data_IF_749499918656
#
_entry.id   IF_749499918656
#
_cell.length_a   1.000
_cell.length_b   1.000
_cell.length_c   1.000
_cell.angle_alpha   90.00
_cell.angle_beta   90.00
_cell.angle_gamma   90.00
#
_symmetry.space_group_name_H-M   'P 1'
#
loop_
_entity.id
_entity.type
_entity.pdbx_description
1 polymer ?
#
# COMPACT_ATOMS: atom_id res chain seq x y z
N UNK A 1 -26.64 -5.24 3.32
CA UNK A 1 -26.49 -6.30 4.18
C UNK A 1 -26.07 -5.36 5.49
N UNK A 2 -26.30 -5.80 6.48
CA UNK A 2 -26.49 -4.85 7.89
C UNK A 2 -25.25 -5.21 8.86
N UNK A 3 -24.54 -4.75 9.35
CA UNK A 3 -23.53 -5.48 10.28
C UNK A 3 -24.17 -5.80 11.41
N UNK A 4 -24.20 -6.78 11.50
CA UNK A 4 -24.83 -8.10 12.75
C UNK A 4 -23.91 -7.85 13.73
N UNK A 5 -24.15 -6.82 15.43
CA UNK A 5 -23.12 -6.51 16.07
C UNK A 5 -22.73 -8.12 16.78
N UNK A 6 -23.52 -8.80 16.97
CA UNK A 6 -23.67 -10.19 17.39
C UNK A 6 -23.06 -11.29 16.94
N UNK A 7 -22.66 -11.31 15.19
CA UNK A 7 -22.32 -11.72 14.57
C UNK A 7 -20.59 -12.11 14.80
N UNK A 8 -20.02 -11.73 15.23
CA UNK A 8 -18.81 -12.10 15.52
C UNK A 8 -18.50 -13.13 16.96
N UNK A 9 -19.87 -12.61 17.90
CA UNK A 9 -19.58 -13.52 19.08
C UNK A 9 -20.73 -14.97 18.79
N UNK A 10 -21.32 -15.00 17.19
CA UNK A 10 -22.22 -16.06 17.24
C UNK A 10 -21.42 -16.75 16.17
N UNK A 11 -20.18 -16.71 15.69
CA UNK A 11 -19.36 -17.25 14.72
C UNK A 11 -18.21 -17.82 15.98
N UNK A 12 -17.72 -16.92 16.48
CA UNK A 12 -17.20 -17.22 18.00
C UNK A 12 -17.67 -18.76 18.57
N UNK A 13 -18.99 -18.54 19.02
CA UNK A 13 -19.95 -19.78 20.04
C UNK A 13 -20.41 -20.71 19.16
N UNK A 14 -20.56 -20.32 17.71
CA UNK A 14 -20.30 -21.59 17.03
C UNK A 14 -19.57 -22.48 16.52
N UNK A 15 -18.60 -21.66 16.36
CA UNK A 15 -16.76 -22.47 16.43
C UNK A 15 -16.49 -23.34 17.75
N UNK A 16 -16.91 -22.44 18.51
CA UNK A 16 -16.44 -23.00 19.79
C UNK A 16 -17.55 -24.21 20.47
N UNK A 17 -18.47 -24.21 20.01
CA UNK A 17 -19.50 -25.27 19.84
C UNK A 17 -18.96 -26.35 19.25
N UNK A 18 -18.59 -26.11 18.00
CA UNK A 18 -18.20 -27.16 17.07
C UNK A 18 -17.08 -27.62 17.54
N UNK A 19 -15.72 -26.76 18.25
CA UNK A 19 -14.82 -27.50 18.95
C UNK A 19 -15.20 -28.93 20.29
N UNK A 20 -16.28 -28.08 20.81
CA UNK A 20 -16.59 -29.15 21.49
C UNK A 20 -17.33 -30.21 21.41
N UNK A 21 -17.54 -30.28 20.13
CA UNK A 21 -18.68 -31.59 19.66
C UNK A 21 -17.47 -32.55 19.26
N UNK A 22 -16.39 -31.97 18.52
CA UNK A 22 -15.43 -32.81 17.85
C UNK A 22 -14.17 -33.47 19.45
N UNK A 23 -13.98 -32.34 20.07
CA UNK A 23 -13.65 -32.76 21.34
C UNK A 23 -14.59 -33.60 21.99
N UNK A 24 -15.83 -33.74 22.11
CA UNK A 24 -16.31 -34.74 22.55
C UNK A 24 -16.68 -36.14 21.74
N UNK A 25 -16.46 -35.92 20.99
CA UNK A 25 -16.43 -36.90 19.77
C UNK A 25 -14.85 -38.08 20.13
N UNK A 26 -14.32 -37.49 20.58
CA UNK A 26 -12.96 -38.21 20.87
C UNK A 26 -12.56 -38.77 21.95
N UNK A 27 -12.05 -40.12 21.94
CA UNK A 27 -11.84 -40.97 22.72
C UNK A 27 -10.51 -40.20 23.86
N UNK A 28 -10.28 -40.75 24.73
CA UNK A 28 -9.02 -39.98 25.98
C UNK A 28 -7.71 -40.20 25.25
N UNK A 29 -7.77 -41.07 24.63
CA UNK A 29 -6.59 -41.90 23.76
C UNK A 29 -6.27 -41.04 22.49
N UNK A 30 -7.44 -40.50 21.77
CA UNK A 30 -6.79 -39.45 21.00
C UNK A 30 -6.81 -38.08 20.82
N UNK A 31 -7.51 -37.73 22.43
CA UNK A 31 -7.03 -36.26 23.01
C UNK A 31 -5.65 -36.12 23.52
N UNK A 32 -5.19 -37.78 24.02
CA UNK A 32 -3.90 -37.66 24.29
C UNK A 32 -2.33 -37.26 22.94
N UNK A 33 -3.29 -38.35 21.82
CA UNK A 33 -2.32 -38.45 20.98
C UNK A 33 -2.32 -37.01 20.40
N UNK A 34 -3.42 -36.02 20.56
CA UNK A 34 -3.45 -35.12 19.63
C UNK A 34 -2.78 -34.09 20.58
N UNK A 35 -2.69 -33.73 22.41
CA UNK A 35 -1.80 -33.22 22.77
C UNK A 35 -0.36 -33.07 22.71
N UNK A 36 0.17 -34.85 22.28
CA UNK A 36 1.15 -34.99 21.70
C UNK A 36 1.79 -33.91 20.59
N UNK A 37 0.93 -34.39 19.75
CA UNK A 37 1.27 -34.05 18.17
C UNK A 37 1.58 -32.53 18.11
N UNK A 38 0.12 -31.63 18.96
CA UNK A 38 0.89 -30.68 19.36
C UNK A 38 1.84 -30.14 19.55
N UNK A 39 2.81 -30.38 20.81
CA UNK A 39 3.73 -30.17 21.32
C UNK A 39 4.89 -30.85 20.74
N UNK A 40 4.63 -31.61 19.91
CA UNK A 40 5.72 -32.03 18.54
C UNK A 40 5.72 -30.90 18.01
N UNK A 41 4.60 -30.44 16.71
CA UNK A 41 4.72 -29.08 16.03
C UNK A 41 5.18 -28.46 16.59
N UNK A 42 4.75 -27.63 18.54
CA UNK A 42 5.27 -26.97 17.75
C UNK A 42 6.72 -26.70 18.18
N UNK A 43 7.27 -27.91 19.21
CA UNK A 43 9.06 -28.12 18.89
C UNK A 43 9.39 -28.30 17.81
N UNK A 44 8.97 -28.74 16.70
CA UNK A 44 9.43 -28.55 15.36
C UNK A 44 9.67 -27.15 14.37
N UNK A 45 8.56 -25.90 14.86
CA UNK A 45 8.54 -24.85 14.83
C UNK A 45 9.32 -24.30 15.24
N UNK A 46 9.86 -24.09 16.43
CA UNK A 46 10.30 -23.74 17.16
C UNK A 46 11.68 -23.64 17.15
N UNK A 47 12.06 -25.16 17.10
CA UNK A 47 13.23 -25.32 16.52
C UNK A 47 13.82 -25.21 15.81
N UNK A 48 15.50 -24.34 15.07
CA UNK A 48 15.39 -23.95 13.94
C UNK A 48 16.10 -25.00 12.92
N UNK A 49 15.83 -24.68 12.01
CA UNK A 49 16.50 -25.55 11.17
C UNK A 49 18.27 -25.69 11.39
N UNK A 50 18.74 -27.07 10.99
CA UNK A 50 20.27 -27.53 11.74
C UNK A 50 21.04 -26.55 10.20
N UNK A 51 22.41 -26.29 10.86
CA UNK A 51 23.53 -25.53 9.69
C UNK A 51 23.92 -26.20 8.67
N UNK A 52 23.48 -27.85 8.15
CA UNK A 52 23.77 -28.52 6.99
C UNK A 52 22.14 -28.54 6.66
N UNK A 53 21.26 -28.40 6.78
CA UNK A 53 19.83 -28.24 6.34
C UNK A 53 19.81 -26.46 5.90
N UNK A 54 20.23 -25.70 5.98
CA UNK A 54 20.51 -24.57 5.40
C UNK A 54 21.62 -24.42 4.37
N UNK A 55 22.29 -25.47 4.59
CA UNK A 55 23.56 -25.39 3.24
C UNK A 55 22.66 -26.27 2.16
N UNK A 56 21.95 -26.56 1.94
CA UNK A 56 21.48 -27.44 1.30
C UNK A 56 20.29 -26.39 0.07
N UNK A 57 19.91 -25.20 0.92
CA UNK A 57 19.50 -24.04 0.38
C UNK A 57 20.54 -23.37 -0.63
N UNK A 58 20.15 -23.34 -1.77
CA UNK A 58 20.87 -22.67 -3.26
C UNK A 58 21.11 -21.16 -2.25
N UNK A 59 22.24 -20.48 -2.64
CA UNK A 59 22.74 -19.31 -2.05
C UNK A 59 23.30 -18.86 -3.20
N UNK A 60 22.94 -17.18 -3.15
CA UNK A 60 24.04 -16.40 -4.12
C UNK A 60 25.05 -15.83 -3.48
N UNK A 61 26.22 -15.95 -3.95
CA UNK A 61 27.34 -15.76 -3.54
C UNK A 61 27.73 -13.80 -3.27
N UNK A 62 28.54 -13.21 -2.55
CA UNK A 62 28.66 -11.98 -2.66
C UNK A 62 29.49 -11.67 -3.88
N UNK A 63 29.64 -12.07 -4.72
CA UNK A 63 30.24 -11.67 -5.80
C UNK A 63 29.01 -11.73 -7.17
N UNK A 64 27.80 -12.74 -6.67
CA UNK A 64 26.52 -12.33 -7.30
C UNK A 64 26.06 -10.69 -7.58
N UNK A 65 26.00 -9.85 -6.15
CA UNK A 65 25.53 -8.94 -6.40
C UNK A 65 26.68 -7.70 -6.90
N UNK A 66 26.17 -6.98 -7.49
CA UNK A 66 26.47 -6.03 -8.59
C UNK A 66 27.11 -4.66 -6.92
N UNK A 67 28.46 -4.38 -7.62
CA UNK A 67 29.21 -3.37 -6.37
C UNK A 67 28.67 -1.72 -6.58
N UNK A 68 28.67 -1.63 -7.70
CA UNK A 68 27.77 -0.68 -8.32
C UNK A 68 26.31 -0.44 -8.22
N UNK A 69 25.47 0.57 -7.92
CA UNK A 69 24.24 0.98 -7.65
C UNK A 69 24.07 1.04 -9.59
N UNK A 70 22.76 0.91 -9.89
CA UNK A 70 22.31 0.87 -11.23
C UNK A 70 22.42 2.77 -11.96
N UNK A 71 22.94 2.77 -12.46
CA UNK A 71 22.92 3.90 -13.03
C UNK A 71 21.57 4.55 -14.12
N UNK A 72 21.23 5.41 -13.52
CA UNK A 72 19.96 5.66 -13.75
C UNK A 72 20.19 7.89 -14.85
N UNK A 73 20.08 6.97 -16.03
CA UNK A 73 20.96 9.04 -16.69
C UNK A 73 20.03 9.89 -16.40
N UNK A 74 19.97 10.86 -15.90
CA UNK A 74 19.70 12.32 -15.66
C UNK A 74 19.99 13.34 -16.33
N UNK A 75 19.28 14.27 -16.54
CA UNK A 75 19.80 16.00 -17.11
C UNK A 75 18.90 16.75 -16.15
N UNK A 76 19.04 17.60 -15.94
CA UNK A 76 18.73 18.84 -15.16
C UNK A 76 18.53 19.99 -15.93
N UNK A 77 17.52 20.40 -16.05
CA UNK A 77 17.39 21.55 -17.14
C UNK A 77 16.56 22.60 -16.75
N UNK A 78 16.84 23.98 -16.58
CA UNK A 78 16.21 25.18 -16.17
C UNK A 78 14.97 25.24 -17.32
N UNK A 79 13.55 25.17 -17.07
CA UNK A 79 12.76 25.60 -17.82
C UNK A 79 11.23 27.03 -17.27
N UNK A 80 12.13 27.84 -17.84
CA UNK A 80 11.22 28.87 -17.07
C UNK A 80 11.76 29.14 -15.58
N UNK A 81 12.76 29.13 -15.16
CA UNK A 81 12.97 29.42 -13.67
C UNK A 81 12.86 28.23 -12.90
N UNK A 82 11.96 26.74 -13.68
CA UNK A 82 11.96 25.84 -12.58
C UNK A 82 12.70 24.33 -13.54
N UNK A 83 13.39 23.69 -12.41
CA UNK A 83 14.26 22.88 -12.71
C UNK A 83 13.05 21.60 -13.12
N UNK A 84 13.26 20.95 -14.38
CA UNK A 84 12.88 19.85 -15.14
C UNK A 84 13.91 18.72 -15.16
N UNK A 85 13.90 17.40 -14.35
CA UNK A 85 14.59 16.58 -14.49
C UNK A 85 14.16 15.33 -15.11
N UNK A 86 15.40 15.22 -16.28
CA UNK A 86 14.77 14.27 -17.73
C UNK A 86 15.23 13.06 -17.16
N UNK A 87 14.32 11.85 -17.47
CA UNK A 87 15.53 10.51 -17.70
C UNK A 87 15.09 10.06 -18.55
N UNK A 88 15.94 10.06 -19.67
CA UNK A 88 16.00 9.26 -21.17
C UNK A 88 15.91 7.70 -20.99
N UNK A 89 15.03 7.30 -21.07
CA UNK A 89 15.04 5.66 -20.55
C UNK A 89 14.04 5.24 -21.60
N UNK A 90 14.43 4.12 -22.25
CA UNK A 90 13.77 3.28 -22.86
C UNK A 90 12.08 2.82 -22.39
N UNK A 91 11.11 3.60 -22.57
CA UNK A 91 9.69 3.93 -22.21
C UNK A 91 8.56 2.90 -22.94
N UNK A 92 8.74 2.76 -24.51
CA UNK A 92 7.87 2.04 -25.56
C UNK A 92 6.99 3.38 -25.57
N UNK A 93 7.17 4.24 -25.69
CA UNK A 93 6.44 5.85 -26.14
C UNK A 93 5.76 5.95 -24.87
N UNK A 94 5.45 5.76 -24.05
CA UNK A 94 4.45 6.25 -22.92
C UNK A 94 5.83 7.30 -22.08
N UNK A 95 5.30 8.48 -21.95
CA UNK A 95 5.81 9.96 -21.20
C UNK A 95 5.07 9.84 -19.79
N UNK A 96 5.75 9.67 -18.75
CA UNK A 96 5.95 9.82 -17.09
C UNK A 96 6.31 10.81 -17.06
N UNK A 97 5.12 11.76 -16.18
CA UNK A 97 5.44 13.28 -15.76
C UNK A 97 5.08 13.22 -14.29
N UNK A 98 5.71 14.02 -13.57
CA UNK A 98 5.47 13.94 -12.14
C UNK A 98 6.34 15.55 -12.04
N UNK A 99 5.01 16.03 -11.27
CA UNK A 99 5.16 18.01 -11.21
C UNK A 99 5.36 17.72 -9.43
N UNK A 100 6.37 18.26 -8.69
CA UNK A 100 6.22 18.44 -7.63
C UNK A 100 6.24 19.67 -6.94
N UNK A 101 5.35 19.89 -5.75
CA UNK A 101 4.52 21.43 -5.26
C UNK A 101 5.09 20.89 -3.81
N UNK A 102 6.26 22.17 -3.60
CA UNK A 102 6.78 22.06 -1.92
C UNK A 102 5.60 22.62 -1.03
N UNK A 103 5.06 21.99 0.22
CA UNK A 103 4.04 22.14 1.05
C UNK A 103 4.71 22.99 2.22
N UNK A 104 5.48 23.33 2.03
CA UNK A 104 6.09 23.79 3.00
C UNK A 104 5.67 25.86 3.58
N UNK A 105 4.67 26.29 2.32
CA UNK A 105 4.24 27.39 2.99
C UNK A 105 2.83 26.90 3.27
N UNK A 106 2.43 26.09 3.24
CA UNK A 106 1.03 25.52 3.79
C UNK A 106 0.77 25.67 5.44
N UNK A 107 -0.26 26.07 5.76
CA UNK A 107 -0.35 26.58 7.31
C UNK A 107 -0.76 24.94 7.60
N UNK A 108 -0.86 24.77 9.21
CA UNK A 108 -0.79 23.76 9.49
C UNK A 108 -2.46 23.56 9.80
N UNK A 109 -3.03 24.09 9.54
CA UNK A 109 -4.79 23.89 9.79
C UNK A 109 -5.28 23.26 8.70
N UNK A 110 -4.21 23.45 7.59
CA UNK A 110 -4.89 22.48 6.02
C UNK A 110 -4.26 21.50 5.93
N UNK A 111 -3.52 21.31 6.69
CA UNK A 111 -2.32 19.24 6.47
C UNK A 111 -3.19 18.53 6.81
N UNK A 112 -5.00 18.94 7.80
CA UNK A 112 -5.70 17.61 7.92
C UNK A 112 -6.61 17.20 6.74
N UNK A 113 -6.31 18.40 5.91
CA UNK A 113 -7.61 18.84 4.63
C UNK A 113 -6.79 18.42 3.12
N UNK A 114 -5.29 17.87 3.39
CA UNK A 114 -4.52 17.77 2.08
C UNK A 114 -5.06 16.58 1.55
N UNK A 115 -5.12 15.42 2.47
CA UNK A 115 -5.01 14.02 2.00
C UNK A 115 -6.61 13.89 1.60
N UNK A 116 -7.38 14.73 1.85
CA UNK A 116 -8.60 14.82 1.46
C UNK A 116 -9.16 15.44 -0.20
N UNK A 117 -8.33 16.74 -0.05
CA UNK A 117 -8.01 17.28 -1.77
C UNK A 117 -7.14 16.30 -2.62
N UNK A 118 -6.62 15.73 -2.20
CA UNK A 118 -5.70 14.78 -2.83
C UNK A 118 -6.33 13.25 -3.30
N UNK A 119 -7.49 13.26 -2.69
CA UNK A 119 -7.95 12.31 -3.19
C UNK A 119 -7.70 10.72 -2.59
N UNK A 120 -6.57 11.02 -1.75
CA UNK A 120 -5.63 9.47 -1.74
C UNK A 120 -5.00 9.67 -0.08
N UNK A 121 -4.93 8.45 1.03
CA UNK A 121 -4.37 8.62 2.01
C UNK A 121 -2.92 8.94 1.00
N UNK A 122 -2.79 10.19 2.21
CA UNK A 122 -1.40 10.89 1.84
C UNK A 122 -0.95 10.32 3.17
N UNK A 123 0.82 10.04 3.23
CA UNK A 123 1.22 10.22 4.32
C UNK A 123 1.89 11.66 4.74
N UNK A 124 1.94 12.55 5.50
CA UNK A 124 2.08 13.51 5.84
C UNK A 124 3.78 14.05 4.55
N UNK A 125 3.60 14.21 3.44
CA UNK A 125 4.71 14.62 2.85
C UNK A 125 4.76 15.65 3.02
N UNK A 126 6.29 16.39 2.70
CA UNK A 126 6.13 17.70 2.38
C UNK A 126 6.05 18.37 1.03
N UNK A 127 5.85 17.52 -0.24
CA UNK A 127 5.05 17.65 -1.01
C UNK A 127 4.16 17.31 -1.43
N UNK A 128 3.43 18.22 -2.56
CA UNK A 128 2.53 17.32 -2.99
C UNK A 128 2.95 16.97 -4.73
N UNK A 129 2.41 16.03 -5.16
CA UNK A 129 3.30 15.25 -6.47
C UNK A 129 2.13 15.23 -7.33
N UNK A 130 1.31 15.49 -8.79
CA UNK A 130 0.82 15.02 -9.68
C UNK A 130 1.78 14.57 -10.37
N UNK A 131 0.90 13.34 -10.67
CA UNK A 131 1.19 12.35 -11.59
C UNK A 131 0.91 11.96 -12.50
N UNK A 132 1.05 11.96 -13.99
CA UNK A 132 0.53 11.74 -15.21
C UNK A 132 1.26 10.74 -16.39
N UNK A 133 1.06 10.02 -16.89
CA UNK A 133 1.15 9.32 -17.64
C UNK A 133 0.30 8.89 -19.65
N UNK A 134 1.02 9.69 -20.15
CA UNK A 134 0.24 9.19 -21.27
C UNK A 134 1.32 8.85 -22.70
N UNK A 135 0.79 8.33 -23.41
CA UNK A 135 1.65 8.28 -25.17
C UNK A 135 2.28 9.48 -25.26
N UNK A 136 3.75 9.15 -25.97
CA UNK A 136 4.32 10.58 -26.70
C UNK A 136 3.27 11.60 -27.23
N UNK A 137 2.60 11.02 -28.26
CA UNK A 137 1.51 11.61 -29.31
C UNK A 137 0.91 12.43 -28.53
N UNK A 138 0.38 11.97 -26.72
CA UNK A 138 -0.79 12.81 -26.87
C UNK A 138 -0.92 13.84 -25.68
N UNK A 139 1.14 14.29 -25.24
CA UNK A 139 1.73 14.72 -24.30
C UNK A 139 1.63 16.33 -23.71
N UNK A 140 0.58 16.91 -24.97
CA UNK A 140 0.17 18.09 -24.94
C UNK A 140 -0.99 18.45 -24.62
N UNK A 141 -1.73 16.75 -24.61
CA UNK A 141 -3.46 16.39 -24.11
C UNK A 141 -3.31 16.41 -22.36
N UNK A 142 -1.94 15.66 -22.03
CA UNK A 142 -1.75 15.67 -20.59
C UNK A 142 -1.52 17.00 -19.88
N UNK A 143 -0.89 17.56 -20.82
CA UNK A 143 -0.30 18.63 -20.23
C UNK A 143 -1.64 20.07 -19.78
N UNK A 144 -2.43 19.77 -21.02
CA UNK A 144 -3.40 20.65 -21.14
C UNK A 144 -4.98 20.11 -19.60
N UNK A 145 -4.85 18.63 -19.56
CA UNK A 145 -5.85 18.12 -18.87
C UNK A 145 -4.87 18.63 -16.99
N UNK A 146 -3.77 18.56 -16.90
CA UNK A 146 -3.06 18.57 -15.65
C UNK A 146 -3.24 20.12 -15.19
N UNK A 147 -3.06 21.43 -16.46
CA UNK A 147 -3.55 22.80 -16.36
C UNK A 147 -4.81 23.03 -15.64
N UNK A 148 -5.81 22.29 -16.67
CA UNK A 148 -7.38 22.04 -16.26
C UNK A 148 -7.66 21.91 -14.53
N UNK A 149 -6.76 20.59 -14.59
CA UNK A 149 -7.22 19.97 -13.01
C UNK A 149 -6.70 21.15 -11.97
N UNK A 150 -5.40 21.57 -12.30
CA UNK A 150 -4.68 22.56 -11.63
C UNK A 150 -5.53 23.80 -10.97
N UNK A 151 -6.16 24.10 -12.18
CA UNK A 151 -6.42 26.41 -12.36
C UNK A 151 -7.64 26.22 -12.08
N UNK A 152 -8.13 25.47 -13.16
CA UNK A 152 -10.12 25.59 -13.58
C UNK A 152 -11.11 25.05 -12.97
N UNK A 153 -10.12 23.97 -11.89
CA UNK A 153 -11.42 23.11 -11.06
C UNK A 153 -12.02 23.97 -9.87
N UNK A 154 -13.39 24.00 -9.70
CA UNK A 154 -14.04 24.70 -8.96
C UNK A 154 -14.67 23.73 -7.44
N UNK A 155 -14.52 23.95 -6.81
CA UNK A 155 -15.04 23.44 -5.29
C UNK A 155 -16.01 24.01 -4.14
N UNK A 156 -17.20 23.95 -5.77
CA UNK A 156 -18.69 24.46 -5.52
C UNK A 156 -19.91 22.87 -4.99
N UNK A 157 -19.17 21.73 -5.18
CA UNK A 157 -20.01 20.26 -5.33
C UNK A 157 -20.21 19.84 -4.00
N UNK A 158 -20.87 20.62 -3.01
CA UNK A 158 -21.07 20.56 -1.70
C UNK A 158 -21.25 19.16 -1.42
N UNK A 159 -22.55 18.34 -2.51
CA UNK A 159 -22.64 16.80 -2.32
C UNK A 159 -21.61 15.72 -2.42
N UNK A 160 -20.52 15.82 -3.50
CA UNK A 160 -19.62 15.12 -3.91
C UNK A 160 -18.83 14.80 -2.92
N UNK A 161 -18.49 16.02 -2.63
CA UNK A 161 -17.61 16.49 -1.12
C UNK A 161 -18.04 15.67 0.36
N UNK A 162 -19.34 15.83 0.39
CA UNK A 162 -19.77 15.02 1.44
C UNK A 162 -19.92 13.54 1.26
N UNK A 163 -20.37 13.13 0.13
CA UNK A 163 -19.86 11.09 -0.39
C UNK A 163 -18.26 10.81 -0.36
N UNK A 164 -17.66 11.86 -0.32
CA UNK A 164 -16.07 11.75 -0.65
C UNK A 164 -15.13 11.49 0.74
N UNK A 165 -15.87 12.52 1.73
CA UNK A 165 -15.49 12.64 3.27
C UNK A 165 -16.10 10.77 4.29
N UNK A 166 -17.57 10.47 3.99
CA UNK A 166 -17.69 9.43 4.07
C UNK A 166 -17.47 8.45 3.76
N UNK A 167 -16.61 7.92 2.15
CA UNK A 167 -15.98 7.29 1.76
C UNK A 167 -14.69 6.88 2.46
N UNK A 168 -14.07 7.87 2.90
CA UNK A 168 -12.70 8.18 3.41
C UNK A 168 -13.06 8.08 4.69
N UNK A 169 -13.71 8.07 5.58
CA UNK A 169 -14.10 7.49 7.06
C UNK A 169 -14.19 6.00 7.01
N UNK A 170 -14.69 5.86 5.82
CA UNK A 170 -15.55 4.38 5.98
C UNK A 170 -13.95 3.39 5.46
N UNK A 171 -13.35 4.06 4.61
CA UNK A 171 -11.80 3.65 4.47
C UNK A 171 -11.30 3.07 5.83
N UNK A 172 -11.14 4.46 6.23
CA UNK A 172 -10.35 3.99 7.60
C UNK A 172 -10.67 3.65 8.77
N UNK A 173 -12.03 3.32 8.78
CA UNK A 173 -13.21 1.77 9.55
C UNK A 173 -12.34 1.13 9.32
N UNK A 174 -12.06 0.26 8.27
CA UNK A 174 -11.73 -1.27 7.91
C UNK A 174 -10.23 -1.56 8.03
N UNK A 175 -9.33 -0.28 8.61
CA UNK A 175 -8.24 -0.61 9.15
C UNK A 175 -7.88 -0.93 10.28
N UNK A 176 -9.05 -0.20 11.31
CA UNK A 176 -9.24 -0.81 12.57
C UNK A 176 -9.69 -2.17 13.50
#
# INVERSE_FOLDING_TARGET
MEPDSDKASCDEADQNELLKKVKASMTEEEVTKLAHATKELRLKQETPDSPEALRCVPKLSLEDIPRKPIHIPMTIEDVNGVNVVKHNLLTNNIVYLEVVFDMSPLKQEFLQLVPLFCGKKMDLCAHVIVRGKALSERVEDLFKLINCILQEVEFKEKQRFKQFVAQSRAKMEVFR
#
